data_IF_239887513062
#
_entry.id   IF_239887513062
#
_cell.length_a   1.000
_cell.length_b   1.000
_cell.length_c   1.000
_cell.angle_alpha   90.00
_cell.angle_beta   90.00
_cell.angle_gamma   90.00
#
_symmetry.space_group_name_H-M   'P 1'
#
loop_
_entity.id
_entity.type
_entity.pdbx_description
1 polymer ?
#
# COMPACT_ATOMS: atom_id res chain seq x y z
N UNK A 1 -33.22 -28.12 59.79
CA UNK A 1 -32.70 -28.97 61.73
C UNK A 1 -31.91 -27.25 61.32
N UNK A 2 -32.76 -26.61 62.70
CA UNK A 2 -32.66 -26.41 63.96
C UNK A 2 -31.44 -25.94 63.89
N UNK A 3 -31.59 -24.67 64.57
CA UNK A 3 -32.54 -23.92 65.92
C UNK A 3 -31.37 -22.72 66.75
N UNK A 4 -31.22 -21.79 66.45
CA UNK A 4 -32.55 -20.79 67.41
C UNK A 4 -31.26 -20.56 68.67
N UNK A 5 -31.11 -19.34 69.17
CA UNK A 5 -31.89 -17.90 69.79
C UNK A 5 -30.93 -16.65 70.46
N UNK A 6 -31.28 -15.85 70.29
CA UNK A 6 -31.24 -14.98 71.38
C UNK A 6 -32.21 -15.04 72.71
N UNK A 7 -31.97 -13.99 73.37
CA UNK A 7 -31.45 -12.45 73.71
C UNK A 7 -31.03 -12.80 75.38
N UNK A 8 -31.09 -12.41 76.70
CA UNK A 8 -31.66 -10.75 76.72
C UNK A 8 -30.89 -9.33 77.15
N UNK A 9 -31.38 -8.58 76.89
CA UNK A 9 -31.23 -7.23 78.15
C UNK A 9 -31.10 -6.98 79.95
N UNK A 10 -30.81 -5.95 80.48
CA UNK A 10 -31.74 -4.89 81.31
C UNK A 10 -30.61 -3.93 81.61
N UNK A 11 -30.77 -2.40 81.16
CA UNK A 11 -30.99 -1.75 82.16
C UNK A 11 -30.31 -1.22 83.55
N UNK A 12 -30.13 -0.07 83.32
CA UNK A 12 -30.44 0.75 84.60
C UNK A 12 -29.96 2.31 84.55
N UNK A 13 -30.30 3.42 84.51
CA UNK A 13 -30.66 4.53 84.55
C UNK A 13 -29.74 5.69 85.84
N UNK A 14 -28.85 6.62 85.49
CA UNK A 14 -29.49 7.67 86.67
C UNK A 14 -28.64 8.93 85.53
N UNK A 15 -30.00 9.80 85.66
CA UNK A 15 -29.15 11.57 85.21
C UNK A 15 -29.11 12.02 86.39
N UNK A 16 -28.67 13.30 87.11
CA UNK A 16 -28.01 14.38 85.95
C UNK A 16 -26.84 14.92 86.51
N UNK A 17 -25.89 16.12 85.93
CA UNK A 17 -25.62 17.49 86.20
C UNK A 17 -25.18 18.55 84.94
N UNK A 18 -25.86 19.58 84.40
CA UNK A 18 -25.27 20.67 84.15
C UNK A 18 -24.18 20.82 84.48
N UNK A 19 -23.24 21.21 83.34
CA UNK A 19 -22.10 22.17 83.04
C UNK A 19 -22.48 22.65 82.04
N UNK A 20 -23.20 24.74 81.88
CA UNK A 20 -22.47 25.07 80.91
C UNK A 20 -21.30 25.08 80.56
N UNK A 21 -21.07 25.05 78.91
CA UNK A 21 -19.69 25.10 78.37
C UNK A 21 -20.27 26.29 77.20
N UNK A 22 -19.40 27.41 77.20
CA UNK A 22 -19.45 28.48 76.12
C UNK A 22 -18.93 27.58 75.00
N UNK A 23 -19.33 27.46 74.17
CA UNK A 23 -18.54 26.64 72.78
C UNK A 23 -18.87 27.88 71.44
N UNK A 24 -17.85 28.98 71.82
CA UNK A 24 -17.56 29.26 70.68
C UNK A 24 -17.50 28.91 69.47
N UNK A 25 -18.34 29.13 68.54
CA UNK A 25 -18.56 29.20 67.20
C UNK A 25 -17.40 29.50 66.45
N UNK A 26 -16.55 28.67 66.09
CA UNK A 26 -15.55 29.03 65.24
C UNK A 26 -16.27 28.67 64.05
N UNK A 27 -16.78 29.59 62.96
CA UNK A 27 -17.20 29.86 61.63
C UNK A 27 -15.95 28.93 60.59
N UNK A 28 -16.62 27.39 60.52
CA UNK A 28 -15.83 26.93 59.90
C UNK A 28 -16.44 28.05 57.84
N UNK A 29 -15.08 29.37 58.11
CA UNK A 29 -15.37 29.41 56.41
C UNK A 29 -14.66 28.39 55.31
N UNK A 30 -16.68 27.74 54.96
CA UNK A 30 -15.87 26.75 53.77
C UNK A 30 -15.23 27.40 53.06
N UNK A 31 -13.76 27.19 52.54
CA UNK A 31 -12.80 28.05 52.23
C UNK A 31 -13.67 27.14 50.51
N UNK A 32 -14.14 28.08 49.94
CA UNK A 32 -14.91 27.78 48.70
C UNK A 32 -13.89 27.15 47.66
N UNK A 33 -13.57 26.25 46.96
CA UNK A 33 -12.89 25.44 46.29
C UNK A 33 -12.39 26.12 45.12
N UNK A 34 -11.09 26.44 44.51
CA UNK A 34 -10.83 27.27 43.52
C UNK A 34 -11.98 26.64 41.93
N UNK A 35 -12.42 27.37 41.61
CA UNK A 35 -13.33 27.32 40.64
C UNK A 35 -12.84 26.41 39.86
N UNK A 36 -13.38 25.27 39.58
CA UNK A 36 -13.11 24.33 38.24
C UNK A 36 -14.37 25.04 37.22
N UNK A 37 -13.52 26.03 36.32
CA UNK A 37 -14.80 26.02 35.36
C UNK A 37 -15.03 25.35 34.33
N UNK A 38 -16.14 24.29 35.00
CA UNK A 38 -16.46 23.23 33.89
C UNK A 38 -16.38 23.84 32.40
N UNK A 39 -15.95 23.53 31.55
CA UNK A 39 -15.88 23.76 30.23
C UNK A 39 -17.34 23.66 29.48
N UNK A 40 -17.98 24.18 29.02
CA UNK A 40 -19.83 23.77 28.45
C UNK A 40 -18.95 22.95 26.93
N UNK A 41 -19.63 21.89 26.51
CA UNK A 41 -19.32 21.28 25.34
C UNK A 41 -19.94 21.92 24.25
N UNK A 42 -19.45 21.78 22.81
CA UNK A 42 -19.78 22.28 21.40
C UNK A 42 -21.65 21.93 21.55
N UNK A 43 -22.79 22.99 21.16
CA UNK A 43 -23.59 22.70 20.96
C UNK A 43 -24.42 22.46 19.21
N UNK A 44 -25.47 22.09 19.52
CA UNK A 44 -25.93 21.44 17.66
C UNK A 44 -24.93 20.67 16.92
N UNK A 45 -24.14 19.68 16.99
CA UNK A 45 -23.24 19.12 16.96
C UNK A 45 -24.15 18.58 14.97
N UNK A 46 -24.29 18.40 14.01
CA UNK A 46 -24.60 18.08 13.10
C UNK A 46 -23.57 17.85 11.74
N UNK A 47 -23.84 16.70 11.09
CA UNK A 47 -23.32 15.49 10.11
C UNK A 47 -24.14 16.06 9.16
N UNK A 48 -23.79 16.88 8.31
CA UNK A 48 -24.50 16.98 6.83
C UNK A 48 -23.84 16.58 5.59
N UNK A 49 -24.45 16.26 4.48
CA UNK A 49 -23.91 15.78 3.07
C UNK A 49 -24.35 16.48 1.87
N UNK A 50 -23.01 17.26 1.27
CA UNK A 50 -23.35 18.49 0.39
C UNK A 50 -23.60 17.73 -0.90
N UNK A 51 -23.68 16.51 -1.40
CA UNK A 51 -23.69 15.80 -2.37
C UNK A 51 -22.30 15.52 -3.25
N UNK A 52 -20.86 15.61 -2.20
CA UNK A 52 -19.35 15.36 -2.84
C UNK A 52 -19.46 13.72 -2.54
N UNK A 53 -20.02 13.04 -2.32
CA UNK A 53 -19.58 11.52 -2.95
C UNK A 53 -18.54 11.21 -1.46
N UNK A 54 -19.16 11.30 -0.13
CA UNK A 54 -18.11 11.32 1.19
C UNK A 54 -17.05 12.37 1.84
N UNK A 55 -17.72 13.50 1.12
CA UNK A 55 -17.05 14.59 1.65
C UNK A 55 -17.79 15.20 2.67
N UNK A 56 -18.02 15.07 3.90
CA UNK A 56 -18.98 15.59 4.64
C UNK A 56 -18.70 16.90 5.39
N UNK A 57 -20.15 17.71 5.71
CA UNK A 57 -20.22 19.06 6.60
C UNK A 57 -20.24 18.53 8.14
N UNK A 58 -19.21 18.98 9.08
CA UNK A 58 -18.92 18.83 10.20
C UNK A 58 -19.65 20.15 10.83
N UNK A 59 -20.74 20.32 11.56
CA UNK A 59 -20.94 21.99 11.68
C UNK A 59 -21.65 21.70 12.95
N UNK A 60 -21.09 22.38 14.12
CA UNK A 60 -20.98 22.81 15.41
C UNK A 60 -21.49 24.12 15.94
N UNK A 61 -22.03 24.42 17.22
CA UNK A 61 -22.58 25.88 17.68
C UNK A 61 -21.30 26.08 18.94
N UNK A 62 -20.59 27.31 19.48
CA UNK A 62 -20.06 27.47 20.28
C UNK A 62 -20.80 27.11 21.25
N UNK A 63 -20.24 26.93 22.72
CA UNK A 63 -20.80 26.63 23.72
C UNK A 63 -21.82 27.89 24.43
N UNK A 64 -23.19 27.80 25.16
CA UNK A 64 -23.53 28.99 25.83
C UNK A 64 -22.67 29.07 26.53
N UNK A 65 -22.53 30.96 27.01
CA UNK A 65 -21.79 31.34 27.76
C UNK A 65 -20.10 31.33 27.41
N UNK A 66 -20.00 31.04 26.29
CA UNK A 66 -18.06 31.50 26.24
C UNK A 66 -18.38 33.00 25.94
N UNK A 67 -18.61 33.88 27.21
CA UNK A 67 -17.86 35.30 26.77
C UNK A 67 -16.39 34.82 26.48
N UNK A 68 -15.91 35.24 25.12
CA UNK A 68 -14.82 35.06 24.63
C UNK A 68 -13.92 36.36 25.64
N UNK A 69 -13.58 36.67 27.03
CA UNK A 69 -12.66 37.40 27.66
C UNK A 69 -11.71 37.32 26.85
N UNK A 70 -11.07 38.20 25.99
CA UNK A 70 -9.75 38.33 25.93
C UNK A 70 -8.31 37.50 26.43
N UNK A 71 -9.05 36.99 27.87
CA UNK A 71 -8.08 36.22 28.44
C UNK A 71 -7.43 34.57 28.18
N UNK A 72 -8.92 33.84 27.20
CA UNK A 72 -8.66 32.68 27.01
C UNK A 72 -9.19 32.13 25.95
N UNK A 73 -8.37 31.47 25.20
CA UNK A 73 -8.49 30.88 23.98
C UNK A 73 -9.27 29.71 23.77
N UNK A 74 -10.31 29.76 22.77
CA UNK A 74 -11.44 28.46 22.61
C UNK A 74 -10.75 27.71 21.24
N UNK A 75 -10.83 26.45 21.82
CA UNK A 75 -10.44 25.35 20.27
C UNK A 75 -11.25 24.22 20.55
N UNK A 76 -11.59 23.53 19.43
CA UNK A 76 -11.94 22.50 19.38
C UNK A 76 -11.40 21.13 19.12
N UNK A 77 -11.67 19.77 19.34
CA UNK A 77 -10.89 18.75 19.63
C UNK A 77 -12.29 17.94 18.26
N UNK A 78 -11.99 17.80 17.32
CA UNK A 78 -13.17 17.00 16.36
C UNK A 78 -11.91 15.62 16.27
N UNK A 79 -12.55 15.12 16.70
CA UNK A 79 -12.20 13.28 16.27
C UNK A 79 -13.42 12.26 15.60
N UNK A 80 -12.94 11.65 14.13
CA UNK A 80 -14.08 11.33 13.67
C UNK A 80 -13.24 9.96 13.05
N UNK A 81 -13.87 9.35 12.35
CA UNK A 81 -13.89 7.78 11.74
C UNK A 81 -15.22 7.10 11.11
N UNK A 82 -14.60 6.14 10.30
CA UNK A 82 -16.21 5.14 9.94
C UNK A 82 -15.92 4.01 10.86
N UNK A 83 -16.99 3.92 11.22
CA UNK A 83 -17.55 2.36 12.04
C UNK A 83 -16.93 1.13 11.13
N UNK A 84 -15.89 0.27 12.17
CA UNK A 84 -14.66 -0.44 12.20
C UNK A 84 -13.55 0.17 11.82
N UNK A 85 -13.19 1.25 11.99
CA UNK A 85 -11.91 1.92 11.71
C UNK A 85 -11.17 1.39 13.67
N UNK A 86 -10.20 0.84 13.35
CA UNK A 86 -9.39 1.06 14.74
C UNK A 86 -8.82 2.51 15.48
N UNK A 87 -8.66 3.55 14.36
CA UNK A 87 -8.28 4.68 14.89
C UNK A 87 -9.26 5.92 14.80
N UNK A 88 -9.32 6.88 15.28
CA UNK A 88 -9.58 8.35 15.60
C UNK A 88 -8.88 9.01 14.73
N UNK A 89 -9.36 9.34 13.62
CA UNK A 89 -8.90 10.88 13.12
C UNK A 89 -8.83 11.83 14.11
N UNK A 90 -7.72 12.63 13.86
CA UNK A 90 -8.12 13.84 15.17
C UNK A 90 -8.12 14.90 14.53
N UNK A 91 -8.43 16.17 14.40
CA UNK A 91 -8.50 17.69 13.78
C UNK A 91 -8.35 18.31 14.95
N UNK A 92 -7.78 19.67 15.10
CA UNK A 92 -7.76 20.77 16.29
C UNK A 92 -7.94 22.20 15.56
N UNK A 93 -9.53 22.72 15.85
CA UNK A 93 -9.68 23.84 15.19
C UNK A 93 -10.05 25.24 16.22
N UNK A 94 -10.00 26.27 14.83
CA UNK A 94 -10.86 27.16 15.69
C UNK A 94 -12.30 27.56 15.18
N UNK A 95 -12.57 27.44 13.92
CA UNK A 95 -13.63 26.60 13.14
C UNK A 95 -14.58 26.48 13.45
N UNK A 96 -15.88 26.52 13.34
CA UNK A 96 -16.93 25.41 13.32
C UNK A 96 -17.98 24.67 12.89
N UNK A 97 -17.32 25.13 11.63
CA UNK A 97 -17.53 24.20 10.47
C UNK A 97 -16.14 23.29 9.92
N UNK A 98 -16.30 21.82 9.87
CA UNK A 98 -15.00 21.49 9.13
C UNK A 98 -15.66 20.61 7.94
N UNK A 99 -14.95 20.20 6.94
CA UNK A 99 -15.36 19.28 5.67
C UNK A 99 -14.33 18.15 6.05
N UNK A 100 -14.58 16.74 5.94
CA UNK A 100 -14.15 15.70 5.92
C UNK A 100 -13.94 14.52 5.17
N UNK A 101 -13.29 13.49 4.44
CA UNK A 101 -13.78 12.27 3.76
C UNK A 101 -14.14 11.32 4.70
N UNK A 102 -15.17 10.61 4.37
CA UNK A 102 -15.58 9.67 4.98
C UNK A 102 -16.07 8.36 3.73
N UNK A 103 -15.80 7.00 3.93
CA UNK A 103 -16.55 6.01 3.16
C UNK A 103 -18.31 5.96 3.80
N UNK A 104 -18.57 6.20 2.29
CA UNK A 104 -20.52 6.21 2.14
C UNK A 104 -20.90 4.86 2.18
N UNK A 105 -20.17 3.85 2.23
CA UNK A 105 -20.77 1.99 2.55
C UNK A 105 -20.49 2.47 3.86
N UNK A 106 -20.28 2.94 4.86
CA UNK A 106 -20.51 2.55 6.40
C UNK A 106 -20.72 3.91 7.23
N UNK A 107 -21.21 4.07 8.05
CA UNK A 107 -21.58 5.10 9.06
C UNK A 107 -20.40 5.73 9.69
N UNK A 108 -20.71 7.08 9.62
CA UNK A 108 -19.60 7.93 9.97
C UNK A 108 -19.46 8.05 11.06
N UNK A 109 -18.85 8.24 12.11
CA UNK A 109 -18.67 8.62 13.86
C UNK A 109 -18.40 9.74 14.18
N UNK A 110 -18.48 11.07 14.88
CA UNK A 110 -18.11 12.34 14.71
C UNK A 110 -18.14 12.26 16.38
N UNK A 111 -17.21 13.12 16.84
CA UNK A 111 -17.46 13.57 18.33
C UNK A 111 -16.34 14.63 18.57
N UNK A 112 -16.77 15.78 19.36
CA UNK A 112 -16.33 17.00 19.41
C UNK A 112 -16.32 17.27 20.45
N UNK A 113 -14.91 18.25 21.24
CA UNK A 113 -15.23 18.65 22.81
C UNK A 113 -14.34 20.08 22.53
N UNK A 114 -14.91 20.85 23.46
CA UNK A 114 -14.56 22.50 23.49
C UNK A 114 -12.89 22.15 24.31
N UNK A 115 -11.78 22.91 24.43
CA UNK A 115 -11.09 23.24 24.67
C UNK A 115 -10.27 24.51 25.47
N UNK A 116 -9.96 24.94 26.55
CA UNK A 116 -10.30 26.47 26.69
C UNK A 116 -8.48 26.22 27.32
N UNK A 117 -8.09 27.55 27.16
CA UNK A 117 -6.85 27.47 27.69
C UNK A 117 -6.69 28.75 28.05
N UNK A 118 -5.80 29.54 28.78
CA UNK A 118 -5.31 30.59 28.99
C UNK A 118 -5.35 31.28 30.43
N UNK A 119 -5.55 33.15 30.90
CA UNK A 119 -5.90 33.10 31.88
C UNK A 119 -6.72 32.47 32.86
N UNK A 120 -7.97 32.26 32.06
CA UNK A 120 -8.91 32.07 33.02
C UNK A 120 -8.90 30.50 33.32
N UNK A 121 -7.99 30.02 32.93
CA UNK A 121 -7.72 28.46 33.34
C UNK A 121 -6.38 28.37 34.02
N UNK A 122 -5.60 29.26 34.36
CA UNK A 122 -4.25 29.16 34.36
C UNK A 122 -3.19 28.22 33.86
N UNK A 123 -3.54 28.89 32.75
CA UNK A 123 -2.81 28.15 31.62
C UNK A 123 -2.81 26.92 31.85
N UNK A 124 -3.83 26.10 32.15
CA UNK A 124 -4.18 25.04 32.14
C UNK A 124 -4.86 24.47 31.03
N UNK A 125 -5.08 23.56 29.82
CA UNK A 125 -5.87 23.56 29.37
C UNK A 125 -7.23 22.50 29.62
N UNK A 126 -8.44 23.02 29.55
CA UNK A 126 -9.46 22.43 30.38
C UNK A 126 -10.22 21.78 29.44
N UNK A 127 -11.09 20.67 29.13
CA UNK A 127 -11.49 20.08 28.19
C UNK A 127 -13.37 20.01 28.64
N UNK A 128 -13.80 19.99 27.68
CA UNK A 128 -15.44 19.62 27.98
C UNK A 128 -15.26 18.07 27.72
N UNK A 129 -17.09 17.55 28.32
CA UNK A 129 -17.55 16.70 27.88
C UNK A 129 -17.60 16.42 25.93
N UNK A 130 -17.23 15.22 25.71
CA UNK A 130 -17.62 14.76 24.77
C UNK A 130 -19.09 15.13 23.91
N UNK A 131 -19.06 15.78 22.77
CA UNK A 131 -20.68 15.40 21.62
C UNK A 131 -20.67 14.34 20.83
N UNK A 132 -21.57 13.77 20.52
CA UNK A 132 -21.28 12.63 19.65
C UNK A 132 -22.30 13.13 18.32
N UNK A 133 -22.00 12.55 17.23
CA UNK A 133 -23.03 12.54 16.04
C UNK A 133 -22.78 11.61 14.97
N UNK A 134 -23.76 10.91 14.43
CA UNK A 134 -23.47 9.57 13.49
C UNK A 134 -24.20 10.26 12.23
N UNK A 135 -23.50 9.64 11.15
CA UNK A 135 -24.10 9.84 9.52
C UNK A 135 -24.21 8.95 9.05
N UNK A 136 -25.44 7.90 8.26
CA UNK A 136 -25.61 7.29 7.82
C UNK A 136 -25.95 7.25 6.16
N UNK A 137 -25.28 7.32 5.23
CA UNK A 137 -26.16 7.21 3.74
C UNK A 137 -27.78 6.28 3.98
N UNK A 138 -28.96 6.95 3.52
CA UNK A 138 -30.25 6.01 3.72
C UNK A 138 -30.13 5.40 1.86
N UNK A 139 -29.29 4.20 1.94
CA UNK A 139 -28.95 3.64 0.67
C UNK A 139 -29.89 2.86 0.39
N UNK A 140 -30.56 3.20 -0.77
CA UNK A 140 -31.99 2.52 -1.16
C UNK A 140 -31.45 1.43 -2.21
N UNK A 141 -32.51 0.62 -2.23
CA UNK A 141 -32.48 -0.76 -2.91
C UNK A 141 -32.07 -1.79 -2.61
N UNK A 142 -31.86 -3.06 -3.29
CA UNK A 142 -31.56 -4.33 -2.32
C UNK A 142 -30.08 -4.73 -2.75
N UNK A 143 -29.72 -5.30 -1.05
CA UNK A 143 -27.91 -5.51 -1.39
C UNK A 143 -27.26 -6.41 -2.69
N UNK A 144 -28.20 -6.81 -3.39
CA UNK A 144 -28.00 -8.27 -3.77
C UNK A 144 -27.80 -7.54 -5.55
N UNK A 145 -28.59 -6.08 -5.60
CA UNK A 145 -28.59 -5.24 -6.64
C UNK A 145 -27.80 -4.61 -7.08
N UNK A 146 -26.47 -4.62 -5.68
CA UNK A 146 -25.15 -3.56 -5.91
C UNK A 146 -24.20 -4.22 -6.77
N UNK A 147 -23.78 -3.43 -7.53
CA UNK A 147 -22.50 -3.51 -8.50
C UNK A 147 -21.27 -4.83 -7.81
N UNK A 148 -20.40 -5.90 -8.42
CA UNK A 148 -19.81 -6.75 -7.79
C UNK A 148 -18.28 -6.67 -8.88
N UNK A 149 -17.87 -7.34 -7.80
CA UNK A 149 -16.21 -7.44 -8.26
C UNK A 149 -16.06 -5.77 -8.86
N UNK A 150 -16.05 -5.12 -8.00
CA UNK A 150 -15.82 -3.47 -8.34
C UNK A 150 -13.76 -3.82 -8.48
N UNK A 151 -13.27 -3.22 -8.98
CA UNK A 151 -12.01 -3.13 -8.98
C UNK A 151 -11.65 -2.26 -10.16
N UNK A 152 -10.25 -1.28 -9.29
CA UNK A 152 -9.57 -0.06 -10.26
C UNK A 152 -8.37 -0.71 -10.10
N UNK A 153 -7.47 -0.01 -11.58
CA UNK A 153 -6.07 0.15 -11.65
C UNK A 153 -6.05 1.20 -11.92
N UNK A 154 -4.51 2.20 -11.27
CA UNK A 154 -3.78 3.09 -11.78
C UNK A 154 -2.74 2.86 -12.90
N UNK A 155 -3.20 3.08 -14.26
CA UNK A 155 -2.03 2.35 -15.35
C UNK A 155 -0.96 3.77 -15.51
N UNK A 156 0.10 3.37 -15.32
CA UNK A 156 0.87 4.00 -15.37
C UNK A 156 1.25 5.38 -15.12
N UNK A 157 0.48 5.53 -13.91
CA UNK A 157 -0.08 7.31 -13.22
C UNK A 157 -0.87 8.21 -14.31
N UNK A 158 -1.41 7.92 -15.58
CA UNK A 158 -1.91 8.44 -16.35
C UNK A 158 -3.34 7.99 -16.59
N UNK A 159 -4.01 6.73 -16.24
CA UNK A 159 -5.30 7.04 -16.45
C UNK A 159 -5.91 5.92 -15.20
N UNK A 160 -7.43 6.09 -14.38
CA UNK A 160 -7.62 5.03 -13.48
C UNK A 160 -8.74 4.13 -14.45
N UNK A 161 -8.53 2.94 -14.31
CA UNK A 161 -9.34 2.00 -15.01
C UNK A 161 -10.23 1.16 -14.02
N UNK A 162 -11.66 1.44 -13.58
CA UNK A 162 -12.68 0.50 -13.17
C UNK A 162 -13.18 -0.32 -13.59
N UNK A 163 -13.27 -1.51 -13.36
CA UNK A 163 -14.21 -2.43 -14.13
C UNK A 163 -15.32 -3.09 -12.62
N UNK A 164 -16.32 -3.41 -13.07
CA UNK A 164 -17.59 -3.86 -12.56
C UNK A 164 -18.15 -5.26 -12.96
N UNK A 165 -18.85 -5.91 -12.13
CA UNK A 165 -19.94 -6.98 -12.55
C UNK A 165 -21.13 -6.06 -12.18
N UNK A 166 -22.44 -6.94 -12.87
CA UNK A 166 -23.84 -6.62 -12.30
C UNK A 166 -24.31 -7.06 -11.15
N UNK A 167 -25.03 -6.38 -10.22
CA UNK A 167 -25.28 -7.02 -9.12
C UNK A 167 -26.25 -8.64 -9.59
N UNK A 168 -26.38 -9.84 -8.67
CA UNK A 168 -27.06 -10.83 -8.86
C UNK A 168 -28.41 -10.50 -9.05
N UNK A 169 -29.21 -9.69 -8.61
CA UNK A 169 -31.01 -9.22 -8.34
C UNK A 169 -30.71 -8.15 -9.86
N UNK A 170 -29.63 -7.45 -10.45
CA UNK A 170 -29.81 -6.42 -11.22
C UNK A 170 -30.68 -6.83 -12.05
N UNK A 171 -31.63 -6.35 -12.69
CA UNK A 171 -32.38 -5.92 -13.53
C UNK A 171 -31.47 -6.16 -14.95
N UNK A 172 -32.63 -6.53 -16.26
CA UNK A 172 -31.95 -7.21 -17.12
C UNK A 172 -32.03 -5.48 -18.06
N UNK A 173 -31.06 -5.08 -18.59
CA UNK A 173 -31.32 -3.91 -19.42
C UNK A 173 -30.67 -2.79 -18.66
N UNK A 174 -30.13 -2.79 -17.55
CA UNK A 174 -29.64 -2.10 -16.03
C UNK A 174 -28.56 -0.77 -16.86
N UNK A 175 -28.81 0.58 -17.09
CA UNK A 175 -27.31 1.64 -16.97
C UNK A 175 -26.54 2.23 -16.05
N UNK A 176 -25.90 1.17 -15.85
CA UNK A 176 -24.95 2.47 -15.03
C UNK A 176 -23.87 3.35 -15.05
N UNK A 177 -23.81 4.37 -14.05
CA UNK A 177 -23.14 5.28 -13.94
C UNK A 177 -22.37 5.38 -13.06
N UNK A 178 -21.24 5.47 -13.08
CA UNK A 178 -19.89 5.77 -12.49
C UNK A 178 -19.88 7.16 -12.20
N UNK A 179 -19.43 7.94 -10.85
CA UNK A 179 -19.53 9.39 -10.59
C UNK A 179 -18.36 9.15 -9.31
N UNK A 180 -17.30 10.46 -9.78
CA UNK A 180 -16.07 10.08 -9.20
C UNK A 180 -16.33 12.33 -7.98
N UNK A 181 -15.51 12.05 -7.12
CA UNK A 181 -14.81 13.24 -6.79
C UNK A 181 -14.11 13.13 -5.74
N UNK A 182 -12.99 14.31 -5.87
CA UNK A 182 -12.04 14.52 -4.90
C UNK A 182 -11.86 15.81 -4.71
N UNK A 183 -11.04 16.46 -3.61
CA UNK A 183 -11.15 17.72 -3.21
C UNK A 183 -10.32 18.83 -4.09
N UNK A 184 -11.00 19.40 -4.63
CA UNK A 184 -10.81 20.64 -5.93
C UNK A 184 -11.85 20.51 -7.02
N UNK A 185 -12.54 19.58 -6.94
CA UNK A 185 -13.75 19.42 -7.65
C UNK A 185 -14.92 20.56 -7.09
N UNK A 186 -15.54 20.95 -8.10
CA UNK A 186 -16.89 21.51 -7.38
C UNK A 186 -18.00 20.58 -7.20
N UNK A 187 -18.44 20.04 -7.92
CA UNK A 187 -19.30 18.56 -7.57
C UNK A 187 -18.78 17.21 -8.28
N UNK A 188 -19.55 16.87 -8.27
CA UNK A 188 -19.37 15.18 -8.63
C UNK A 188 -19.34 14.85 -10.02
N UNK A 189 -18.20 14.87 -10.89
CA UNK A 189 -18.11 14.45 -11.56
C UNK A 189 -18.42 12.68 -12.31
N UNK A 190 -19.31 12.59 -13.42
CA UNK A 190 -19.73 11.56 -14.18
C UNK A 190 -18.86 10.43 -15.43
N UNK A 191 -18.71 9.95 -15.24
CA UNK A 191 -17.61 9.35 -15.90
C UNK A 191 -18.11 9.70 -17.66
N UNK A 192 -17.38 9.80 -18.51
CA UNK A 192 -17.53 10.13 -20.39
C UNK A 192 -17.07 9.13 -20.79
N UNK A 193 -15.66 7.97 -20.01
CA UNK A 193 -15.37 7.22 -21.33
C UNK A 193 -15.75 5.54 -20.69
N UNK A 194 -17.10 4.76 -20.68
CA UNK A 194 -17.29 3.56 -20.00
C UNK A 194 -16.49 2.45 -21.20
N UNK A 195 -16.46 1.49 -20.53
CA UNK A 195 -16.31 0.47 -21.21
C UNK A 195 -17.68 0.07 -21.19
N UNK A 196 -17.92 -0.73 -22.43
CA UNK A 196 -19.40 -1.63 -22.39
C UNK A 196 -19.37 -3.18 -22.51
N UNK A 197 -20.01 -3.68 -22.50
CA UNK A 197 -19.90 -5.10 -23.03
C UNK A 197 -22.00 -5.43 -23.16
N UNK A 198 -22.07 -5.62 -24.14
CA UNK A 198 -23.66 -6.05 -24.68
C UNK A 198 -24.35 -4.87 -24.50
N UNK A 199 -23.92 -3.46 -24.49
CA UNK A 199 -24.48 -1.99 -24.81
C UNK A 199 -24.33 -1.99 -22.87
N UNK A 200 -24.11 -2.69 -22.14
CA UNK A 200 -24.04 -2.41 -20.38
C UNK A 200 -22.78 -1.75 -20.27
N UNK A 201 -22.95 -0.71 -19.48
CA UNK A 201 -21.40 -0.30 -18.53
C UNK A 201 -21.06 -1.11 -17.95
N UNK A 202 -19.79 -2.02 -17.99
CA UNK A 202 -19.53 -2.38 -17.18
C UNK A 202 -17.51 -2.36 -16.29
N UNK A 203 -17.59 -0.80 -16.95
CA UNK A 203 -16.13 -0.27 -16.33
C UNK A 203 -16.03 1.43 -16.99
N UNK A 204 -15.20 1.82 -16.91
CA UNK A 204 -14.85 3.41 -17.13
C UNK A 204 -13.28 3.76 -17.09
N UNK A 205 -12.84 4.28 -17.95
CA UNK A 205 -11.55 5.08 -17.72
C UNK A 205 -11.40 6.23 -17.47
N UNK A 206 -11.14 6.74 -16.58
CA UNK A 206 -11.23 8.18 -16.07
C UNK A 206 -9.20 9.06 -16.07
N UNK A 207 -9.25 9.62 -16.47
CA UNK A 207 -8.15 10.43 -17.05
C UNK A 207 -7.72 11.94 -16.58
N UNK A 208 -6.87 12.18 -16.35
CA UNK A 208 -6.53 13.49 -15.92
C UNK A 208 -6.67 13.81 -14.47
N UNK A 209 -6.47 12.60 -13.49
CA UNK A 209 -6.66 12.30 -12.25
C UNK A 209 -5.19 12.90 -11.11
N UNK A 210 -4.27 13.74 -12.39
CA UNK A 210 -2.90 14.56 -11.72
C UNK A 210 -3.15 14.93 -10.02
N UNK A 211 -4.33 15.55 -10.37
CA UNK A 211 -4.62 16.51 -8.68
C UNK A 211 -5.03 15.73 -8.04
N UNK A 212 -5.72 14.65 -8.34
CA UNK A 212 -5.93 13.71 -7.28
C UNK A 212 -4.88 12.10 -6.54
N UNK A 213 -3.74 12.60 -7.21
CA UNK A 213 -3.04 11.26 -6.87
C UNK A 213 -2.40 11.29 -5.13
N UNK A 214 -2.53 12.19 -4.73
CA UNK A 214 -2.37 11.62 -2.80
C UNK A 214 -3.52 12.36 -2.21
N UNK A 215 -4.44 12.41 -2.40
CA UNK A 215 -6.40 12.90 -2.50
C UNK A 215 -6.96 11.60 -2.04
N UNK A 216 -8.05 11.31 -1.31
CA UNK A 216 -9.30 10.35 -1.38
C UNK A 216 -9.89 10.62 -2.27
N UNK A 217 -10.04 9.70 -3.41
CA UNK A 217 -10.92 9.66 -4.48
C UNK A 217 -11.78 9.16 -4.35
N UNK A 218 -13.06 9.70 -4.24
CA UNK A 218 -14.70 9.03 -3.66
C UNK A 218 -15.55 8.42 -4.80
N UNK A 219 -15.44 7.57 -4.80
CA UNK A 219 -16.25 6.82 -5.98
C UNK A 219 -17.81 6.47 -5.56
N UNK A 220 -19.14 6.58 -6.31
CA UNK A 220 -20.00 6.05 -6.36
C UNK A 220 -20.39 5.20 -7.94
N UNK A 221 -20.90 3.92 -7.89
CA UNK A 221 -21.56 3.75 -8.84
C UNK A 221 -22.81 3.03 -8.79
N UNK A 222 -23.90 3.62 -9.30
CA UNK A 222 -25.45 3.37 -9.28
C UNK A 222 -26.01 2.75 -10.45
N UNK A 223 -26.91 2.47 -10.44
CA UNK A 223 -27.57 1.94 -11.56
C UNK A 223 -29.36 2.14 -11.35
N UNK A 224 -29.59 2.12 -12.47
CA UNK A 224 -31.33 2.65 -12.67
C UNK A 224 -31.91 1.68 -13.82
N UNK A 225 -33.26 1.25 -13.45
CA UNK A 225 -33.70 0.63 -14.42
C UNK A 225 -35.49 1.00 -14.43
N UNK A 226 -35.94 1.73 -15.55
CA UNK A 226 -37.03 2.60 -15.14
C UNK A 226 -37.37 3.19 -14.23
N UNK A 227 -38.04 3.06 -13.19
CA UNK A 227 -38.36 3.71 -11.84
C UNK A 227 -37.98 2.78 -10.82
N UNK A 228 -37.11 1.73 -11.11
CA UNK A 228 -36.42 1.05 -9.79
C UNK A 228 -35.03 1.62 -9.58
N UNK A 229 -34.49 1.99 -8.30
CA UNK A 229 -33.27 2.42 -8.00
C UNK A 229 -32.33 0.71 -7.06
N UNK A 230 -31.26 0.96 -8.32
CA UNK A 230 -30.44 -0.08 -7.38
C UNK A 230 -29.78 0.35 -6.58
N UNK A 231 -28.94 -0.27 -5.56
CA UNK A 231 -28.14 -0.29 -4.50
C UNK A 231 -26.88 0.38 -4.63
N UNK A 232 -26.63 2.02 -4.34
CA UNK A 232 -25.29 2.29 -5.00
C UNK A 232 -24.02 1.49 -3.99
N UNK A 233 -22.57 1.77 -5.23
CA UNK A 233 -21.49 1.26 -4.44
C UNK A 233 -21.07 2.43 -4.20
N UNK A 234 -20.56 2.39 -2.96
CA UNK A 234 -19.42 3.61 -2.98
C UNK A 234 -17.95 3.12 -2.25
N UNK A 235 -17.35 3.93 -2.76
CA UNK A 235 -15.59 3.77 -2.73
C UNK A 235 -14.83 4.56 -2.21
N UNK A 236 -14.15 4.57 -1.73
CA UNK A 236 -12.80 5.51 -1.20
C UNK A 236 -11.00 4.91 -1.15
N UNK A 237 -10.91 5.62 -2.86
CA UNK A 237 -9.51 5.01 -3.41
C UNK A 237 -8.10 5.92 -3.25
N UNK A 238 -7.06 5.84 -3.21
CA UNK A 238 -5.85 6.04 -3.21
C UNK A 238 -5.08 5.82 -4.25
N UNK A 239 -4.76 6.79 -5.34
CA UNK A 239 -4.58 6.29 -6.44
C UNK A 239 -3.17 6.07 -6.43
N UNK A 240 -2.36 6.34 -5.80
CA UNK A 240 -0.87 6.14 -5.28
C UNK A 240 -1.00 4.37 -4.90
N UNK A 241 -1.88 3.86 -4.46
CA UNK A 241 -1.36 2.34 -3.97
C UNK A 241 -2.62 1.61 -5.02
N UNK A 242 -3.02 2.09 -6.28
CA UNK A 242 -3.94 1.60 -7.15
C UNK A 242 -2.83 1.58 -8.31
N UNK A 243 -1.47 2.01 -7.93
CA UNK A 243 -0.92 2.19 -9.38
C UNK A 243 -0.33 0.74 -9.80
N UNK A 244 -0.20 0.59 -11.23
CA UNK A 244 0.15 -0.51 -11.73
C UNK A 244 0.91 0.15 -12.97
N UNK A 245 2.53 0.61 -13.15
CA UNK A 245 3.45 0.48 -13.89
C UNK A 245 3.45 -0.59 -15.09
N UNK A 246 3.50 0.13 -16.43
CA UNK A 246 3.76 -0.77 -17.53
C UNK A 246 5.21 -1.67 -17.40
N UNK A 247 5.20 -2.82 -17.75
CA UNK A 247 7.00 -3.54 -17.99
C UNK A 247 7.95 -2.99 -18.43
N UNK A 248 9.26 -2.65 -17.19
CA UNK A 248 10.56 -2.31 -17.71
C UNK A 248 10.55 -2.42 -19.17
N UNK A 249 11.49 -1.25 -20.18
CA UNK A 249 12.08 -1.54 -20.90
C UNK A 249 13.35 -2.05 -21.27
N UNK A 250 13.77 -2.37 -22.83
CA UNK A 250 14.72 -2.59 -23.11
C UNK A 250 15.79 -3.18 -22.16
N UNK A 251 14.78 -4.31 -21.64
CA UNK A 251 15.76 -5.39 -21.35
C UNK A 251 17.19 -6.32 -21.50
N UNK A 252 18.26 -5.90 -21.20
CA UNK A 252 19.39 -6.38 -22.30
C UNK A 252 20.52 -7.14 -21.22
N UNK A 253 21.16 -8.57 -21.78
CA UNK A 253 21.93 -9.41 -20.96
C UNK A 253 23.32 -9.39 -22.08
N UNK A 254 24.18 -8.80 -20.99
CA UNK A 254 25.86 -8.80 -21.56
C UNK A 254 26.75 -9.27 -20.63
N UNK A 255 27.55 -9.24 -21.19
CA UNK A 255 28.92 -9.81 -20.45
C UNK A 255 29.63 -8.44 -20.06
N UNK A 256 29.81 -8.42 -18.97
CA UNK A 256 31.61 -7.34 -18.66
C UNK A 256 32.78 -7.95 -18.88
N UNK A 257 33.39 -6.68 -18.65
CA UNK A 257 35.04 -7.05 -18.99
C UNK A 257 35.63 -8.26 -17.85
N UNK A 258 34.53 -8.09 -16.56
CA UNK A 258 35.20 -9.45 -15.70
C UNK A 258 34.61 -10.63 -15.78
N UNK A 259 33.72 -10.99 -16.86
CA UNK A 259 32.88 -11.79 -17.23
C UNK A 259 31.73 -11.98 -16.28
N UNK A 260 31.91 -11.41 -15.60
CA UNK A 260 30.21 -11.01 -14.87
C UNK A 260 29.01 -11.29 -16.05
N UNK A 261 28.19 -11.61 -15.70
CA UNK A 261 26.59 -11.37 -16.62
C UNK A 261 25.94 -10.10 -16.23
N UNK A 262 26.02 -9.18 -17.00
CA UNK A 262 25.46 -7.89 -15.92
C UNK A 262 23.68 -8.08 -16.44
N UNK A 263 22.88 -7.37 -16.27
CA UNK A 263 21.16 -7.81 -16.72
C UNK A 263 21.35 -5.84 -16.62
N UNK A 264 20.78 -5.20 -17.75
CA UNK A 264 20.27 -4.01 -17.31
C UNK A 264 19.14 -3.57 -17.87
N UNK A 265 18.06 -2.86 -17.64
CA UNK A 265 17.06 -2.29 -18.12
C UNK A 265 16.48 -0.97 -17.98
N UNK A 266 15.78 -0.31 -18.86
CA UNK A 266 14.72 1.16 -18.82
C UNK A 266 13.72 1.02 -18.38
N UNK A 267 13.75 2.07 -17.39
CA UNK A 267 12.01 2.36 -16.40
C UNK A 267 11.22 1.84 -17.81
N UNK A 268 9.90 1.51 -16.83
CA UNK A 268 8.95 1.80 -17.80
C UNK A 268 8.30 3.33 -18.08
N UNK A 269 7.66 3.27 -18.83
CA UNK A 269 7.13 4.20 -20.03
C UNK A 269 6.12 4.87 -18.77
N UNK A 270 5.49 5.92 -19.33
CA UNK A 270 4.37 6.76 -18.38
C UNK A 270 5.08 7.45 -17.54
N UNK A 271 4.37 8.23 -16.82
CA UNK A 271 4.05 9.19 -15.77
C UNK A 271 4.60 8.93 -14.29
N UNK A 272 4.51 7.41 -14.02
CA UNK A 272 5.56 6.90 -12.66
C UNK A 272 7.00 7.58 -12.68
N UNK A 273 6.59 8.02 -11.59
CA UNK A 273 8.04 9.11 -11.26
C UNK A 273 9.38 8.10 -10.77
N UNK A 274 10.65 8.18 -11.52
CA UNK A 274 11.51 7.06 -11.53
C UNK A 274 11.85 7.00 -10.18
N UNK A 275 12.11 7.88 -8.92
CA UNK A 275 12.22 7.30 -7.39
C UNK A 275 11.17 6.92 -7.04
N UNK A 276 9.68 6.57 -7.34
CA UNK A 276 8.78 5.87 -6.96
C UNK A 276 9.02 4.28 -7.49
N UNK A 277 9.57 3.91 -8.44
CA UNK A 277 9.88 2.48 -8.55
C UNK A 277 10.70 1.71 -8.13
N UNK A 278 10.44 0.29 -7.86
CA UNK A 278 11.25 -1.09 -7.23
C UNK A 278 11.05 -2.00 -8.54
N UNK A 279 11.88 -2.72 -8.54
CA UNK A 279 12.44 -3.91 -9.23
C UNK A 279 12.07 -5.06 -8.57
N UNK A 280 11.68 -6.09 -9.10
CA UNK A 280 12.13 -7.94 -9.02
C UNK A 280 12.86 -7.98 -10.01
N UNK A 281 13.84 -9.01 -9.60
CA UNK A 281 14.50 -9.47 -10.98
C UNK A 281 14.38 -11.05 -10.26
N UNK A 282 14.20 -11.90 -11.49
CA UNK A 282 14.24 -13.21 -11.44
C UNK A 282 14.93 -13.85 -12.60
N UNK A 283 15.44 -14.77 -12.57
CA UNK A 283 16.40 -15.78 -12.92
C UNK A 283 15.50 -17.70 -13.09
N UNK A 284 15.73 -17.70 -14.27
CA UNK A 284 15.32 -19.23 -14.93
C UNK A 284 16.59 -20.51 -14.67
N UNK A 285 17.04 -21.19 -13.91
CA UNK A 285 17.73 -21.62 -13.63
C UNK A 285 17.29 -22.65 -14.17
N UNK A 286 18.48 -24.12 -15.17
CA UNK A 286 18.50 -24.83 -15.71
C UNK A 286 18.46 -26.35 -14.98
N UNK A 287 17.15 -26.87 -14.26
CA UNK A 287 17.66 -28.23 -13.76
C UNK A 287 17.32 -29.28 -14.42
N UNK A 288 18.34 -29.79 -15.25
CA UNK A 288 18.24 -30.96 -15.85
C UNK A 288 17.46 -31.38 -17.05
N UNK A 289 16.41 -31.81 -17.18
CA UNK A 289 15.36 -32.46 -17.83
C UNK A 289 13.96 -31.80 -17.44
N UNK A 290 14.27 -31.38 -16.02
CA UNK A 290 13.15 -30.44 -15.40
C UNK A 290 12.81 -28.85 -16.22
N UNK A 291 11.61 -28.59 -16.39
CA UNK A 291 11.59 -27.35 -17.13
C UNK A 291 11.67 -26.40 -15.56
N UNK A 292 12.91 -24.82 -16.32
CA UNK A 292 13.52 -24.08 -15.48
C UNK A 292 12.90 -23.41 -14.45
N UNK A 293 13.34 -23.60 -13.41
CA UNK A 293 12.19 -22.84 -11.96
C UNK A 293 12.97 -21.39 -11.98
N UNK A 294 11.81 -20.45 -11.83
CA UNK A 294 11.72 -19.16 -11.44
C UNK A 294 12.34 -18.71 -10.21
N UNK A 295 13.30 -18.43 -9.92
CA UNK A 295 13.64 -17.88 -8.62
C UNK A 295 14.06 -16.32 -8.61
N UNK A 296 13.48 -15.85 -7.17
CA UNK A 296 13.81 -14.43 -7.17
C UNK A 296 14.80 -14.17 -6.80
N UNK A 297 15.70 -13.47 -7.41
CA UNK A 297 17.19 -13.02 -6.65
C UNK A 297 17.70 -11.65 -6.40
N UNK A 298 16.53 -10.74 -6.52
CA UNK A 298 17.02 -9.29 -5.78
C UNK A 298 15.58 -8.51 -6.24
N UNK A 299 15.06 -7.83 -4.97
CA UNK A 299 14.00 -6.17 -5.07
C UNK A 299 14.93 -5.40 -4.64
N UNK A 300 15.42 -4.15 -5.87
CA UNK A 300 15.68 -3.67 -5.93
C UNK A 300 15.47 -2.05 -6.71
N UNK A 301 16.03 -1.06 -6.31
CA UNK A 301 15.20 0.47 -6.82
C UNK A 301 17.13 0.43 -8.66
N UNK A 302 17.86 0.31 -8.47
CA UNK A 302 18.61 0.08 -9.88
C UNK A 302 17.91 -0.20 -10.54
N UNK A 303 18.29 -0.05 -11.84
CA UNK A 303 17.76 -0.64 -13.22
C UNK A 303 19.16 -1.43 -13.74
N UNK A 304 20.37 -1.96 -12.72
CA UNK A 304 21.16 -3.12 -13.23
C UNK A 304 21.43 -4.10 -12.12
N UNK A 305 21.45 -5.19 -12.44
CA UNK A 305 21.75 -6.23 -11.68
C UNK A 305 23.13 -7.64 -12.49
N UNK A 306 24.40 -7.44 -11.49
CA UNK A 306 25.13 -8.05 -11.76
C UNK A 306 25.11 -9.84 -11.73
N UNK A 307 25.43 -10.83 -11.92
CA UNK A 307 25.57 -11.91 -11.83
C UNK A 307 27.15 -12.59 -11.86
N UNK A 308 27.44 -12.92 -10.40
CA UNK A 308 28.59 -14.03 -10.86
C UNK A 308 29.16 -14.78 -11.50
N UNK A 309 30.14 -14.93 -11.77
CA UNK A 309 30.43 -16.03 -12.78
C UNK A 309 29.96 -17.48 -11.95
N UNK A 310 30.10 -17.54 -11.00
CA UNK A 310 29.87 -18.99 -10.55
C UNK A 310 28.22 -19.86 -10.35
N UNK A 311 27.52 -18.66 -10.74
CA UNK A 311 25.95 -19.21 -10.93
C UNK A 311 25.67 -18.89 -12.64
N UNK A 312 26.38 -18.57 -13.93
CA UNK A 312 26.35 -18.03 -15.02
C UNK A 312 26.12 -19.55 -15.58
N UNK A 313 26.80 -20.46 -15.58
CA UNK A 313 25.79 -21.43 -16.25
C UNK A 313 25.03 -22.20 -16.55
N UNK A 314 24.14 -21.91 -15.60
CA UNK A 314 22.56 -22.62 -15.51
C UNK A 314 21.52 -22.19 -15.68
N UNK A 315 22.00 -20.56 -15.90
CA UNK A 315 21.05 -19.50 -16.18
C UNK A 315 20.61 -19.50 -17.40
N UNK A 316 19.51 -19.52 -18.16
CA UNK A 316 18.73 -19.75 -19.01
C UNK A 316 18.03 -18.05 -19.94
N UNK A 317 17.24 -17.52 -18.58
CA UNK A 317 16.57 -16.68 -19.22
C UNK A 317 16.40 -15.27 -17.56
N UNK A 318 16.91 -14.50 -17.61
CA UNK A 318 16.39 -13.14 -16.88
C UNK A 318 14.59 -12.54 -17.09
N UNK A 319 14.17 -12.53 -15.94
CA UNK A 319 12.66 -11.85 -16.52
C UNK A 319 12.74 -10.58 -14.89
N UNK A 320 12.30 -9.02 -15.33
CA UNK A 320 12.21 -7.87 -14.34
C UNK A 320 10.49 -7.56 -14.59
N UNK A 321 10.14 -7.35 -13.34
CA UNK A 321 8.95 -6.48 -13.43
C UNK A 321 9.33 -5.00 -12.33
N UNK A 322 8.52 -4.18 -12.02
CA UNK A 322 8.04 -2.81 -11.52
C UNK A 322 7.11 -2.95 -10.94
N UNK A 323 6.92 -2.53 -9.63
CA UNK A 323 5.84 -1.52 -9.08
C UNK A 323 6.25 -0.35 -8.21
N UNK A 324 5.39 0.37 -7.90
CA UNK A 324 5.50 1.55 -6.80
C UNK A 324 6.03 1.08 -5.71
N UNK A 325 7.02 1.87 -5.31
CA UNK A 325 8.18 1.76 -4.08
C UNK A 325 7.25 1.79 -2.54
N UNK A 326 7.42 1.54 -1.34
CA UNK A 326 7.12 2.26 -0.16
C UNK A 326 7.42 3.79 0.55
N UNK A 327 7.83 3.88 -0.22
CA UNK A 327 8.21 5.73 -0.11
C UNK A 327 7.07 6.18 -1.03
N UNK A 328 6.31 6.18 -1.84
CA UNK A 328 5.46 6.52 -2.15
C UNK A 328 4.08 5.90 -2.72
N UNK A 329 3.20 4.87 -1.86
CA UNK A 329 2.75 3.96 -1.75
C UNK A 329 2.81 2.71 -0.96
N UNK A 330 1.94 2.87 0.12
CA UNK A 330 1.55 1.79 0.98
C UNK A 330 1.63 0.43 -0.01
N UNK A 331 0.53 0.09 -1.02
CA UNK A 331 0.34 -0.72 -1.57
C UNK A 331 0.64 -0.23 -3.35
N UNK A 332 0.61 -1.54 -4.01
CA UNK A 332 0.58 -1.39 -5.59
C UNK A 332 1.01 -2.62 -6.45
N UNK A 333 0.28 -2.56 -7.88
CA UNK A 333 0.35 -3.83 -8.08
C UNK A 333 1.87 -3.61 -9.11
N UNK A 334 2.75 -4.72 -9.44
CA UNK A 334 3.53 -5.54 -9.50
C UNK A 334 3.13 -5.25 -11.60
N UNK A 335 3.66 -4.63 -12.39
CA UNK A 335 3.16 -4.99 -13.73
C UNK A 335 4.30 -5.89 -14.30
N UNK A 336 3.22 -6.32 -15.86
CA UNK A 336 3.68 -7.48 -16.38
C UNK A 336 5.29 -7.77 -16.25
N UNK A 337 5.71 -8.85 -16.77
CA UNK A 337 6.80 -9.26 -16.78
C UNK A 337 7.87 -8.86 -18.42
N UNK A 338 9.25 -8.34 -18.09
CA UNK A 338 9.75 -8.04 -18.99
C UNK A 338 10.81 -9.51 -18.77
N UNK A 339 10.72 -10.23 -20.34
CA UNK A 339 11.88 -11.35 -20.16
C UNK A 339 12.74 -11.13 -21.18
N UNK A 340 14.15 -11.90 -21.11
CA UNK A 340 14.90 -12.10 -22.19
C UNK A 340 15.69 -13.28 -21.73
N UNK A 341 15.75 -14.21 -22.64
CA UNK A 341 16.49 -15.86 -22.84
C UNK A 341 17.70 -15.65 -23.52
N UNK A 342 18.91 -16.47 -22.68
CA UNK A 342 20.17 -15.79 -23.90
C UNK A 342 20.48 -17.48 -23.44
N UNK A 343 21.09 -18.47 -24.73
CA UNK A 343 22.07 -19.48 -24.47
C UNK A 343 23.29 -18.76 -23.76
N UNK A 344 23.83 -19.36 -22.87
CA UNK A 344 25.38 -19.11 -22.55
C UNK A 344 25.85 -20.57 -23.63
N UNK A 345 26.55 -19.55 -24.26
CA UNK A 345 27.88 -20.46 -25.36
C UNK A 345 28.60 -21.13 -24.41
N UNK A 346 28.54 -22.36 -23.73
CA UNK A 346 30.15 -22.98 -23.43
C UNK A 346 30.82 -23.25 -25.21
N UNK A 347 32.03 -21.82 -25.20
CA UNK A 347 32.97 -22.37 -25.97
C UNK A 347 33.66 -23.52 -25.50
N UNK A 348 33.40 -24.60 -25.85
CA UNK A 348 33.48 -25.78 -25.64
C UNK A 348 35.10 -25.93 -26.11
N UNK A 349 35.54 -26.37 -24.82
CA UNK A 349 37.35 -26.69 -25.14
C UNK A 349 37.90 -27.50 -26.19
N UNK A 350 36.77 -27.81 -27.06
CA UNK A 350 36.81 -29.26 -27.94
C UNK A 350 38.09 -28.78 -29.11
N UNK A 351 38.19 -27.53 -29.10
CA UNK A 351 39.98 -27.08 -29.73
C UNK A 351 40.97 -27.51 -29.37
N UNK A 352 41.07 -27.72 -27.94
CA UNK A 352 42.44 -27.80 -26.71
C UNK A 352 42.26 -29.52 -27.52
N UNK A 353 41.84 -30.46 -27.38
CA UNK A 353 41.39 -32.14 -27.92
C UNK A 353 41.78 -32.34 -29.07
N UNK A 354 41.68 -31.73 -29.87
CA UNK A 354 42.18 -31.63 -31.36
C UNK A 354 43.78 -31.04 -31.17
N UNK A 355 43.80 -30.06 -31.15
CA UNK A 355 45.31 -29.15 -30.81
C UNK A 355 46.42 -30.33 -30.53
N UNK A 356 46.34 -31.05 -29.04
CA UNK A 356 47.11 -32.08 -28.54
C UNK A 356 47.47 -33.15 -29.27
N UNK A 357 46.45 -33.86 -30.17
CA UNK A 357 46.93 -34.76 -30.54
C UNK A 357 47.98 -34.69 -32.00
N UNK A 358 47.36 -33.55 -32.48
CA UNK A 358 48.23 -33.19 -33.81
C UNK A 358 49.78 -32.27 -33.79
N UNK A 359 49.79 -31.86 -32.34
CA UNK A 359 51.05 -31.44 -31.65
C UNK A 359 51.90 -32.62 -30.81
N UNK A 360 51.45 -33.69 -30.59
CA UNK A 360 52.10 -35.22 -30.33
C UNK A 360 52.38 -35.51 -31.71
N UNK A 361 51.70 -35.67 -32.62
CA UNK A 361 51.72 -36.45 -34.11
C UNK A 361 52.73 -35.89 -34.64
N UNK A 362 53.08 -34.17 -34.50
CA UNK A 362 54.30 -33.66 -35.57
C UNK A 362 55.39 -33.95 -34.86
N UNK A 363 55.10 -33.79 -33.35
CA UNK A 363 56.51 -34.05 -32.22
C UNK A 363 57.24 -35.29 -32.24
N UNK A 364 56.35 -36.17 -32.97
CA UNK A 364 56.86 -38.05 -33.08
C UNK A 364 57.70 -38.20 -34.22
N UNK A 365 56.41 -37.17 -35.38
CA UNK A 365 56.85 -37.61 -37.04
C UNK A 365 58.68 -36.74 -36.99
N UNK A 366 59.00 -35.45 -36.40
CA UNK A 366 60.07 -34.88 -35.93
C UNK A 366 61.10 -36.04 -35.58
N UNK A 367 60.63 -36.16 -34.06
CA UNK A 367 61.82 -37.51 -33.38
C UNK A 367 62.14 -38.91 -34.82
N UNK A 368 61.21 -39.05 -35.64
CA UNK A 368 61.58 -39.92 -36.68
C UNK A 368 62.26 -39.80 -37.45
N UNK A 369 62.20 -38.53 -37.95
CA UNK A 369 62.95 -38.05 -38.98
C UNK A 369 64.37 -37.56 -38.75
N UNK A 370 64.13 -36.69 -37.43
CA UNK A 370 66.04 -36.67 -36.81
C UNK A 370 66.53 -38.31 -36.21
N UNK A 371 66.11 -39.19 -36.13
CA UNK A 371 66.29 -40.53 -35.90
C UNK A 371 66.84 -41.10 -37.25
N UNK A 372 66.29 -41.01 -38.26
CA UNK A 372 66.47 -40.86 -39.87
C UNK A 372 67.82 -40.78 -40.62
N UNK A 373 67.58 -39.58 -39.88
CA UNK A 373 68.70 -38.49 -40.16
C UNK A 373 70.33 -38.88 -39.41
N UNK A 374 70.51 -39.00 -38.31
CA UNK A 374 71.23 -39.56 -37.45
C UNK A 374 72.01 -41.03 -37.77
N UNK A 375 70.96 -41.94 -38.29
CA UNK A 375 71.08 -43.40 -39.03
C UNK A 375 71.71 -43.06 -40.38
N UNK A 376 71.16 -42.05 -41.05
CA UNK A 376 72.22 -41.78 -42.84
C UNK A 376 73.47 -41.30 -42.32
N UNK A 377 74.00 -40.53 -41.33
CA UNK A 377 75.13 -39.91 -41.01
C UNK A 377 75.77 -40.85 -40.66
N UNK A 378 75.75 -41.82 -40.21
CA UNK A 378 76.33 -42.87 -39.95
C UNK A 378 76.64 -44.28 -40.15
N UNK A 379 76.45 -44.61 -41.82
CA UNK A 379 77.00 -45.05 -42.52
C UNK A 379 78.48 -44.84 -43.08
N UNK A 380 79.08 -45.59 -42.91
CA UNK A 380 80.37 -45.59 -43.53
C UNK A 380 80.73 -46.06 -44.69
N UNK A 381 80.82 -45.18 -45.80
CA UNK A 381 81.56 -45.37 -47.21
C UNK A 381 82.59 -46.56 -47.44
N UNK A 382 82.07 -47.59 -47.72
CA UNK A 382 83.18 -48.85 -48.06
C UNK A 382 82.71 -50.15 -47.57
N UNK A 383 81.95 -50.85 -48.41
CA UNK A 383 82.29 -52.57 -48.83
C UNK A 383 80.70 -53.09 -48.69
N UNK A 384 80.71 -53.84 -49.88
CA UNK A 384 79.25 -54.64 -49.86
C UNK A 384 79.25 -55.99 -49.26
N UNK A 385 78.36 -56.15 -48.59
CA UNK A 385 77.78 -57.38 -47.67
C UNK A 385 76.65 -57.99 -47.77
N UNK A 386 76.73 -58.71 -47.90
CA UNK A 386 75.41 -59.80 -48.13
C UNK A 386 74.19 -58.98 -47.09
N UNK A 387 72.59 -59.90 -47.75
CA UNK A 387 71.62 -59.64 -47.65
C UNK A 387 71.11 -60.00 -46.09
N UNK A 388 71.14 -59.74 -45.11
CA UNK A 388 70.50 -60.13 -43.77
C UNK A 388 71.30 -59.41 -42.78
N UNK A 389 70.63 -58.05 -42.96
CA UNK A 389 70.35 -57.14 -41.34
C UNK A 389 68.98 -56.13 -41.78
N UNK A 390 67.98 -56.61 -41.48
CA UNK A 390 67.43 -55.18 -41.30
C UNK A 390 67.32 -54.46 -40.10
N UNK A 391 67.40 -53.62 -40.15
CA UNK A 391 67.07 -52.22 -39.39
C UNK A 391 65.87 -51.68 -39.08
#
# INVERSE_FOLDING_TARGET
>A
MLHQRAPPASAMALQPVSLLSLVLAWGCVASSSPWHTAVAPPQDLQITDPGLLGSLDIEWKPPPNTQTSNECTVKYKCEFRNTGDREWKVIFTRKLKLRVGFDLSRTAEVKVQTLLKGWCTNDVEVQSEWVYATFRVPLQGKVESEVQDFHCVYHDWEYLKCTWQPGLLAPRGVNYGLYYWYEGLEHAVQCDNYIQHHGINMGCILQNLSQAEYKDLSICVNGSVAATLLRPLYATLLLHNLAKPSPPQQLVVSMSAAEELRVAWSPPGGQTPPQCLEYEVQLAEEQGEAKAAWVSVSTQVETTFSISRANQSRISCVRVRGRTNNFCADEGFWSEWTQECFSVSRKEVKQLFILIPVILGLSSSLLIFTLIGQCKKRSPAGKPLHPLMRC
#
